data_IF_558556889118
#
_entry.id   IF_558556889118
#
_cell.length_a   1.000
_cell.length_b   1.000
_cell.length_c   1.000
_cell.angle_alpha   90.00
_cell.angle_beta   90.00
_cell.angle_gamma   90.00
#
_symmetry.space_group_name_H-M   'P 1'
#
loop_
_entity.id
_entity.type
_entity.pdbx_description
1 polymer ?
#
# COMPACT_ATOMS: atom_id res chain seq x y z
N UNK A 1 -11.13 2.93 -9.47
CA UNK A 1 -9.92 2.58 -8.95
C UNK A 1 -9.15 4.47 -8.15
N UNK A 2 -8.49 4.29 -7.78
CA UNK A 2 -8.04 5.56 -6.75
C UNK A 2 -6.03 5.74 -7.24
N UNK A 3 -6.16 7.14 -7.28
CA UNK A 3 -4.50 6.97 -7.68
C UNK A 3 -3.88 7.98 -6.78
N UNK A 4 -2.69 7.61 -6.30
CA UNK A 4 -1.93 8.04 -5.21
C UNK A 4 -0.54 8.74 -5.35
N UNK A 5 0.31 9.42 -4.66
CA UNK A 5 1.53 9.42 -5.14
C UNK A 5 2.43 9.36 -3.26
N UNK A 6 3.13 8.58 -3.88
CA UNK A 6 4.52 8.39 -2.88
C UNK A 6 5.05 9.16 -2.53
N UNK A 7 5.29 10.07 -1.46
CA UNK A 7 5.89 10.98 -0.57
C UNK A 7 6.62 10.71 0.17
N UNK A 8 8.16 10.80 0.11
CA UNK A 8 9.06 10.73 1.10
C UNK A 8 8.74 11.17 2.22
N UNK A 9 7.97 12.40 3.05
CA UNK A 9 7.50 12.59 4.13
C UNK A 9 6.52 12.01 4.61
N UNK A 10 5.47 11.59 3.76
CA UNK A 10 4.55 10.82 4.02
C UNK A 10 5.22 9.59 4.63
N UNK A 11 5.94 8.92 4.27
CA UNK A 11 6.80 7.69 5.10
C UNK A 11 7.51 7.84 5.87
N UNK A 12 8.20 9.01 6.11
CA UNK A 12 8.96 9.46 7.26
C UNK A 12 7.65 9.45 8.29
N UNK A 13 6.57 10.44 8.44
CA UNK A 13 5.49 10.70 8.97
C UNK A 13 4.75 9.20 10.10
N UNK A 14 4.67 8.10 8.90
CA UNK A 14 4.08 6.67 9.02
C UNK A 14 4.95 6.09 9.93
N UNK A 15 6.04 6.26 9.82
CA UNK A 15 7.35 5.59 10.56
C UNK A 15 6.77 5.66 11.81
N UNK A 16 7.62 7.70 12.24
CA UNK A 16 7.02 8.12 13.38
C UNK A 16 5.88 7.54 14.23
N UNK A 17 4.51 7.72 13.60
CA UNK A 17 2.87 7.39 13.76
C UNK A 17 3.23 6.31 14.64
N UNK A 18 3.78 5.21 14.15
CA UNK A 18 3.73 3.74 14.35
C UNK A 18 4.52 3.17 14.79
N UNK A 19 5.89 4.29 15.11
CA UNK A 19 6.76 3.47 16.12
C UNK A 19 7.61 2.53 15.32
N UNK A 20 7.65 2.43 13.83
CA UNK A 20 8.48 2.13 13.35
C UNK A 20 9.75 2.56 13.11
N UNK A 21 10.78 2.17 13.59
CA UNK A 21 12.59 2.63 13.39
C UNK A 21 12.88 1.72 11.91
N UNK A 22 12.26 1.00 11.05
CA UNK A 22 12.93 0.77 10.08
C UNK A 22 13.28 1.21 8.86
N UNK A 23 14.77 1.19 8.86
CA UNK A 23 15.15 2.69 7.98
C UNK A 23 15.15 2.74 6.39
N UNK A 24 14.72 1.22 5.72
CA UNK A 24 14.10 1.11 4.29
C UNK A 24 13.09 2.01 3.80
N UNK A 25 12.26 2.78 5.06
CA UNK A 25 11.06 3.75 5.22
C UNK A 25 10.91 5.31 5.07
N UNK A 26 12.82 5.56 5.41
CA UNK A 26 12.86 7.00 5.55
C UNK A 26 14.15 7.42 5.56
N UNK A 27 15.42 6.63 5.30
CA UNK A 27 16.62 6.68 5.18
C UNK A 27 17.04 6.18 3.84
N UNK A 28 16.98 7.04 2.99
CA UNK A 28 17.19 6.98 1.26
C UNK A 28 18.45 6.22 1.08
N UNK A 29 19.32 6.94 1.50
CA UNK A 29 20.99 6.68 1.50
C UNK A 29 21.61 4.90 1.90
N UNK A 30 20.72 4.59 3.15
CA UNK A 30 20.93 3.66 3.84
C UNK A 30 20.01 2.70 2.78
N UNK A 31 18.90 2.59 2.43
CA UNK A 31 18.16 1.86 1.54
C UNK A 31 18.78 1.41 0.47
N UNK A 32 19.53 2.71 -0.32
CA UNK A 32 20.34 2.73 -1.91
C UNK A 32 21.58 2.33 -1.71
N UNK A 33 22.90 2.25 -0.72
CA UNK A 33 23.68 1.83 -0.67
C UNK A 33 24.02 0.90 0.15
N UNK A 34 22.85 0.22 1.18
CA UNK A 34 23.38 -0.78 2.03
C UNK A 34 22.38 -1.78 1.83
N UNK A 35 21.07 -1.45 1.58
CA UNK A 35 20.09 -2.72 1.10
C UNK A 35 20.23 -2.82 -0.19
N UNK A 36 20.65 -1.83 -0.94
CA UNK A 36 20.14 -2.03 -2.64
C UNK A 36 19.18 -1.90 -3.24
N UNK A 37 18.20 -0.99 -2.70
CA UNK A 37 17.25 -0.86 -3.17
C UNK A 37 16.72 0.35 -3.99
N UNK A 38 16.19 0.57 -5.20
CA UNK A 38 16.27 1.82 -5.46
C UNK A 38 15.32 2.76 -5.25
N UNK A 39 15.41 3.09 -3.80
CA UNK A 39 14.57 4.41 -3.37
C UNK A 39 13.88 3.56 -1.71
N UNK A 40 13.29 4.35 -1.43
CA UNK A 40 12.29 4.06 0.56
C UNK A 40 11.51 2.89 -0.53
N UNK A 41 11.00 2.13 0.67
CA UNK A 41 9.95 1.30 0.69
C UNK A 41 8.79 2.14 1.37
N UNK A 42 7.10 2.23 0.86
CA UNK A 42 6.29 2.31 1.26
C UNK A 42 6.00 1.22 2.27
N UNK A 43 5.24 1.29 3.20
CA UNK A 43 5.30 0.51 4.52
C UNK A 43 3.90 -0.37 3.93
N UNK A 44 4.11 -1.88 4.07
CA UNK A 44 2.98 -2.69 4.01
C UNK A 44 2.00 -2.38 4.63
N UNK A 45 2.15 -2.38 6.13
CA UNK A 45 0.87 -1.78 6.60
C UNK A 45 -0.24 -0.88 5.85
N UNK A 46 0.78 0.49 5.08
CA UNK A 46 -0.19 1.67 4.79
C UNK A 46 -0.34 1.28 3.77
N UNK A 47 -0.75 0.22 2.87
CA UNK A 47 -0.98 -0.70 1.84
C UNK A 47 -2.43 -0.83 2.11
N UNK A 48 -1.96 -1.78 3.22
CA UNK A 48 -3.45 -2.72 3.27
C UNK A 48 -4.42 -1.60 4.19
N UNK A 49 -4.01 -0.98 4.61
CA UNK A 49 -4.84 0.69 5.43
C UNK A 49 -5.87 0.91 4.07
N UNK A 50 -4.90 1.34 3.19
CA UNK A 50 -5.88 2.16 1.51
C UNK A 50 -6.47 1.08 1.10
N UNK A 51 -6.35 -0.41 0.76
CA UNK A 51 -7.11 -1.40 0.52
C UNK A 51 -7.95 -1.38 1.02
N UNK A 52 -8.29 -1.18 2.61
CA UNK A 52 -9.32 -1.78 3.24
C UNK A 52 -10.22 -0.61 3.30
N UNK A 53 -9.86 0.73 3.38
CA UNK A 53 -10.55 2.20 3.10
C UNK A 53 -11.38 2.18 1.71
N UNK A 54 -10.41 1.94 0.90
CA UNK A 54 -11.04 2.11 -0.68
C UNK A 54 -12.61 0.93 -0.65
N UNK A 55 -12.20 -0.27 -0.16
CA UNK A 55 -12.98 -1.63 0.14
C UNK A 55 -14.37 -0.40 0.57
N UNK A 56 -14.07 -0.56 1.68
CA UNK A 56 -15.17 0.35 2.98
C UNK A 56 -16.18 1.56 1.40
N UNK A 57 -15.56 2.88 0.93
CA UNK A 57 -15.64 3.66 0.12
C UNK A 57 -16.12 2.94 -0.74
N UNK A 58 -16.05 1.93 -1.49
CA UNK A 58 -17.07 1.44 -2.70
C UNK A 58 -17.80 0.45 -2.30
N UNK A 59 -18.44 0.33 -0.67
CA UNK A 59 -19.66 0.23 -0.16
C UNK A 59 -20.28 0.78 0.59
N UNK A 60 -20.00 1.96 0.32
CA UNK A 60 -21.11 2.74 0.88
C UNK A 60 -20.51 3.34 2.18
N UNK A 61 -19.12 3.49 2.81
CA UNK A 61 -18.52 3.39 3.79
C UNK A 61 -18.73 2.66 5.18
N UNK A 62 -19.40 1.28 4.65
CA UNK A 62 -19.31 0.10 5.69
C UNK A 62 -17.82 -0.29 5.07
N UNK A 63 -17.52 -0.76 6.66
CA UNK A 63 -16.26 -1.26 7.04
C UNK A 63 -16.61 -3.23 6.52
N UNK A 64 -15.64 -3.73 5.82
CA UNK A 64 -15.98 -5.15 5.51
C UNK A 64 -15.41 -6.19 6.43
N UNK A 65 -16.39 -7.07 6.70
CA UNK A 65 -16.62 -8.04 8.04
C UNK A 65 -15.15 -8.48 7.94
N UNK A 66 -14.72 -9.14 6.35
CA UNK A 66 -13.29 -9.68 6.58
C UNK A 66 -12.73 -9.05 5.73
N UNK A 67 -11.28 -9.39 5.77
CA UNK A 67 -10.36 -8.86 5.03
C UNK A 67 -9.06 -9.35 5.24
N UNK A 68 -8.30 -10.04 3.91
CA UNK A 68 -7.09 -10.77 4.18
C UNK A 68 -6.22 -9.72 3.15
N UNK A 69 -5.00 -10.18 3.13
CA UNK A 69 -3.82 -9.29 2.12
C UNK A 69 -2.95 -10.08 2.09
N UNK A 70 -2.13 -9.67 0.77
CA UNK A 70 -0.78 -10.45 1.19
C UNK A 70 0.17 -9.20 -0.06
N UNK A 71 1.57 -9.18 0.28
CA UNK A 71 2.60 -8.28 0.04
C UNK A 71 2.90 -9.67 -0.86
N UNK A 72 3.53 -8.68 -2.38
CA UNK A 72 3.53 -9.36 -3.51
C UNK A 72 5.09 -8.65 -3.58
N UNK A 73 5.54 -7.38 -3.84
CA UNK A 73 6.59 -7.02 -4.14
C UNK A 73 6.52 -5.57 -3.76
N UNK A 74 7.66 -5.27 -3.23
CA UNK A 74 7.87 -3.54 -2.51
C UNK A 74 7.33 -2.68 -3.87
N UNK A 75 6.32 -1.60 -3.19
CA UNK A 75 6.36 -0.53 -3.75
C UNK A 75 7.56 0.61 -3.17
N UNK A 76 7.70 1.22 -3.85
CA UNK A 76 8.86 2.61 -3.75
C UNK A 76 8.14 3.89 -3.69
N UNK A 77 9.08 4.82 -3.54
CA UNK A 77 8.87 6.30 -3.66
C UNK A 77 9.51 6.72 -4.58
N UNK A 78 8.31 7.71 -5.20
CA UNK A 78 8.95 8.66 -6.15
C UNK A 78 8.15 8.55 -7.48
N UNK A 79 6.70 7.90 -7.17
CA UNK A 79 6.14 7.41 -8.40
C UNK A 79 4.49 7.32 -8.17
N UNK A 80 3.43 7.55 -9.15
CA UNK A 80 2.24 7.33 -8.99
C UNK A 80 1.83 5.88 -8.79
N UNK A 81 0.59 5.90 -7.62
CA UNK A 81 0.80 4.10 -7.75
C UNK A 81 -0.86 4.28 -7.77
N UNK A 82 -1.83 3.06 -7.99
CA UNK A 82 -3.23 3.20 -7.70
C UNK A 82 -3.35 1.81 -6.93
N UNK A 83 -4.99 2.18 -6.55
CA UNK A 83 -5.77 1.28 -5.73
C UNK A 83 -6.80 0.74 -6.12
N UNK A 84 -6.91 -0.57 -6.59
CA UNK A 84 -7.99 -1.24 -7.42
C UNK A 84 -8.85 -1.95 -6.69
N UNK A 85 -9.86 -2.42 -7.80
CA UNK A 85 -10.51 -3.03 -7.07
C UNK A 85 -11.74 -3.91 -7.81
N UNK A 86 -11.98 -5.15 -8.13
CA UNK A 86 -13.16 -5.75 -9.12
C UNK A 86 -13.87 -6.09 -7.93
N UNK A 87 -14.82 -6.54 -8.65
CA UNK A 87 -16.27 -7.22 -7.54
C UNK A 87 -15.90 -8.48 -8.06
N UNK A 88 -16.37 -9.61 -7.09
CA UNK A 88 -16.12 -11.12 -7.09
C UNK A 88 -17.75 -11.52 -6.77
N UNK A 89 -17.99 -13.08 -6.63
CA UNK A 89 -19.25 -13.59 -6.47
C UNK A 89 -19.44 -12.95 -4.86
N UNK A 90 -18.10 -13.14 -3.90
CA UNK A 90 -17.77 -13.25 -2.47
C UNK A 90 -17.41 -11.78 -1.86
N UNK A 91 -17.67 -10.97 -2.59
CA UNK A 91 -16.97 -9.51 -2.53
C UNK A 91 -16.19 -8.55 -2.96
N UNK A 92 -15.03 -8.02 -2.80
CA UNK A 92 -14.29 -7.28 -3.61
C UNK A 92 -12.78 -8.24 -4.25
N UNK A 93 -11.94 -8.48 -5.11
CA UNK A 93 -10.83 -8.32 -5.08
C UNK A 93 -10.23 -7.22 -5.62
N UNK A 94 -9.05 -7.28 -4.39
CA UNK A 94 -8.75 -5.10 -4.55
C UNK A 94 -7.12 -5.55 -4.50
N UNK A 95 -6.39 -4.33 -4.99
CA UNK A 95 -4.80 -4.41 -5.00
C UNK A 95 -4.67 -2.97 -5.55
N UNK A 96 -2.55 -3.16 -4.86
CA UNK A 96 -2.54 -1.85 -5.39
C UNK A 96 -1.44 -2.21 -6.66
N UNK A 97 -1.09 -1.11 -7.23
CA UNK A 97 -0.66 -1.16 -8.27
C UNK A 97 0.34 -0.55 -8.70
N UNK A 98 1.87 -0.32 -9.03
CA UNK A 98 2.92 0.93 -9.09
C UNK A 98 2.70 1.16 -10.39
N UNK A 99 3.31 2.30 -10.54
CA UNK A 99 3.58 3.00 -12.08
C UNK A 99 3.16 2.42 -13.46
N UNK A 100 3.61 0.94 -13.15
CA UNK A 100 3.99 0.06 -14.49
C UNK A 100 2.71 -0.69 -14.37
N UNK A 101 1.81 -0.94 -13.50
CA UNK A 101 0.86 -1.56 -13.44
C UNK A 101 0.81 -3.02 -12.68
N UNK A 102 2.26 -3.34 -11.86
CA UNK A 102 2.13 -4.41 -11.34
C UNK A 102 1.86 -4.38 -10.01
N UNK A 103 1.18 -5.42 -9.59
CA UNK A 103 0.57 -5.04 -8.25
C UNK A 103 1.58 -5.65 -6.85
N UNK A 104 1.76 -5.10 -5.96
CA UNK A 104 2.58 -4.88 -5.09
C UNK A 104 2.11 -5.59 -3.95
N UNK A 105 0.49 -5.42 -4.04
CA UNK A 105 -0.37 -5.98 -2.47
C UNK A 105 -1.43 -5.96 -3.14
N UNK A 106 -2.35 -7.46 -2.59
CA UNK A 106 -3.37 -8.23 -3.11
C UNK A 106 -3.78 -8.06 -2.28
N UNK A 107 -5.28 -8.09 -1.91
CA UNK A 107 -6.81 -8.97 -0.91
C UNK A 107 -7.39 -9.00 -1.12
N UNK A 108 -8.78 -9.55 -0.13
CA UNK A 108 -10.20 -9.32 -0.87
C UNK A 108 -10.39 -9.01 0.52
N UNK A 109 -11.89 -8.54 0.33
CA UNK A 109 -12.84 -8.11 1.58
C UNK A 109 -14.33 -8.66 1.11
N UNK A 110 -14.79 -9.31 2.16
CA UNK A 110 -16.54 -9.40 2.05
C UNK A 110 -17.27 -8.55 3.33
N UNK A 111 -18.51 -8.91 3.27
CA UNK A 111 -19.24 -8.10 4.03
C UNK A 111 -20.54 -8.81 4.56
#
# INVERSE_FOLDING_TARGET
RQTHVSDPVLLFRYSALTFNGHRIHYDRDYVTKVEGYPGLIFHGPMQAALLVEFAAHLHGGTAPKTFSYRGLQPLFEGGEFSVNANEVAEGLDIWVANADGAPTMRGTASW
#
